data_IF_981611825887
#
_entry.id   IF_981611825887
#
_cell.length_a   1.000
_cell.length_b   1.000
_cell.length_c   1.000
_cell.angle_alpha   90.00
_cell.angle_beta   90.00
_cell.angle_gamma   90.00
#
_symmetry.space_group_name_H-M   'P 1'
#
loop_
_entity.id
_entity.type
_entity.pdbx_description
1 polymer ?
#
# COMPACT_ATOMS: atom_id res chain seq x y z
N UNK A 1 -8.43 -14.31 -8.97
CA UNK A 1 -7.02 -13.32 -7.98
C UNK A 1 -6.06 -14.48 -8.16
N UNK A 2 -5.19 -13.68 -8.25
CA UNK A 2 -3.98 -14.87 -8.61
C UNK A 2 -3.63 -15.94 -6.49
N UNK A 3 -2.99 -16.55 -6.79
CA UNK A 3 -2.63 -17.38 -5.52
C UNK A 3 -1.69 -16.73 -5.03
N UNK A 4 -1.02 -15.27 -5.10
CA UNK A 4 -0.58 -14.61 -4.49
C UNK A 4 -1.12 -13.75 -3.26
N UNK A 5 -2.46 -13.19 -3.84
CA UNK A 5 -3.38 -12.74 -3.30
C UNK A 5 -4.59 -13.59 -2.31
N UNK A 6 -4.71 -14.33 -3.12
CA UNK A 6 -5.51 -15.28 -2.43
C UNK A 6 -4.77 -15.57 -0.96
N UNK A 7 -3.60 -16.08 -0.87
CA UNK A 7 -3.29 -15.94 0.41
C UNK A 7 -2.67 -14.83 0.98
N UNK A 8 -3.01 -14.20 2.16
CA UNK A 8 -3.22 -13.50 3.01
C UNK A 8 -1.60 -13.00 3.14
N UNK A 9 -0.69 -14.21 3.74
CA UNK A 9 0.13 -13.82 4.40
C UNK A 9 1.40 -13.83 3.51
N UNK A 10 1.34 -14.38 1.98
CA UNK A 10 2.08 -14.13 1.16
C UNK A 10 1.95 -12.95 0.44
N UNK A 11 0.56 -12.26 0.27
CA UNK A 11 0.23 -10.58 -0.59
C UNK A 11 0.78 -10.06 0.61
N UNK A 12 0.85 -10.15 2.16
CA UNK A 12 0.99 -9.23 3.05
C UNK A 12 2.40 -9.08 2.49
N UNK A 13 3.28 -9.94 2.44
CA UNK A 13 4.88 -10.22 2.63
C UNK A 13 5.37 -9.65 1.41
N UNK A 14 4.76 -9.92 0.56
CA UNK A 14 4.92 -9.72 -0.98
C UNK A 14 4.65 -7.55 -0.84
N UNK A 15 3.95 -7.13 -0.30
CA UNK A 15 3.56 -6.09 -0.29
C UNK A 15 4.55 -5.08 0.38
N UNK A 16 4.93 -5.75 1.76
CA UNK A 16 5.84 -5.39 2.96
C UNK A 16 7.43 -5.26 2.29
N UNK A 17 7.83 -6.42 1.61
CA UNK A 17 9.26 -6.47 1.02
C UNK A 17 9.28 -5.41 0.22
N UNK A 18 8.05 -5.43 -0.80
CA UNK A 18 7.90 -4.00 -1.99
C UNK A 18 8.12 -2.90 -1.37
N UNK A 19 7.36 -2.39 -0.08
CA UNK A 19 7.71 -0.85 0.05
C UNK A 19 9.09 -0.83 1.44
N UNK A 20 9.46 -1.93 1.60
CA UNK A 20 10.72 -1.81 2.37
C UNK A 20 12.17 -1.74 1.05
N UNK A 21 11.77 -2.29 0.37
CA UNK A 21 13.08 -2.05 -0.89
C UNK A 21 13.11 -0.79 -1.43
N UNK A 22 11.63 0.05 -1.34
CA UNK A 22 11.53 1.37 -2.17
C UNK A 22 11.50 2.39 -1.07
N UNK A 23 11.26 1.85 0.57
CA UNK A 23 11.09 3.16 1.38
C UNK A 23 12.70 3.69 1.66
N UNK A 24 13.64 3.33 0.92
CA UNK A 24 14.98 4.23 0.50
C UNK A 24 14.74 5.59 0.18
N UNK A 25 13.81 5.79 -0.78
CA UNK A 25 13.81 6.63 -1.46
C UNK A 25 12.22 7.19 -1.56
N UNK A 26 11.39 6.37 -1.03
CA UNK A 26 9.93 7.14 -1.42
C UNK A 26 9.11 6.43 -0.09
N UNK A 27 8.27 6.76 1.06
CA UNK A 27 7.67 6.39 1.96
C UNK A 27 6.20 6.23 1.88
N UNK A 28 5.70 6.46 0.74
CA UNK A 28 4.53 7.04 0.43
C UNK A 28 3.98 6.50 -1.39
N UNK A 29 3.23 5.70 -1.38
CA UNK A 29 2.99 4.77 -2.90
C UNK A 29 1.53 4.91 -3.47
N UNK A 30 1.42 5.28 -4.48
CA UNK A 30 -0.12 5.03 -4.83
C UNK A 30 -0.44 3.66 -5.27
N UNK A 31 -2.29 3.77 -5.24
CA UNK A 31 -2.62 2.16 -5.56
C UNK A 31 -2.25 1.56 -6.78
N UNK A 32 -1.94 2.32 -7.72
CA UNK A 32 -1.13 1.80 -9.29
C UNK A 32 0.29 1.23 -8.89
N UNK A 33 1.09 1.76 -8.01
CA UNK A 33 2.38 0.65 -7.74
C UNK A 33 1.96 -0.32 -7.05
N UNK A 34 0.72 -1.18 -6.67
CA UNK A 34 0.43 -2.13 -6.14
C UNK A 34 0.31 -3.34 -7.39
N UNK A 35 -0.02 -2.51 -8.56
CA UNK A 35 -0.73 -3.33 -9.27
C UNK A 35 0.89 -4.35 -10.09
N UNK A 36 2.08 -3.62 -9.91
CA UNK A 36 3.90 -4.15 -10.04
C UNK A 36 3.53 -5.86 -9.57
N UNK A 37 3.15 -5.25 -8.31
CA UNK A 37 3.18 -6.38 -7.22
C UNK A 37 2.08 -7.93 -7.71
N UNK A 38 0.66 -7.14 -7.96
CA UNK A 38 0.04 -8.15 -8.35
C UNK A 38 -1.04 -7.87 -10.03
N UNK A 39 0.23 -8.08 -10.86
CA UNK A 39 -0.16 -7.83 -11.84
C UNK A 39 -1.33 -8.55 -12.58
N UNK A 40 -1.64 -9.79 -12.08
CA UNK A 40 -2.79 -10.86 -13.20
C UNK A 40 -4.03 -10.32 -12.04
N UNK A 41 -4.08 -9.00 -11.22
CA UNK A 41 -4.92 -9.26 -10.59
C UNK A 41 -5.59 -7.91 -10.65
N UNK A 42 -7.64 -8.08 -10.28
CA UNK A 42 -8.06 -6.81 -11.20
C UNK A 42 -7.74 -5.57 -9.68
N UNK A 43 -7.55 -4.53 -10.52
CA UNK A 43 -7.67 -3.66 -9.40
C UNK A 43 -8.26 -3.18 -7.87
N UNK A 44 -9.48 -4.07 -8.25
CA UNK A 44 -10.79 -4.23 -7.63
C UNK A 44 -10.22 -4.88 -5.96
N UNK A 45 -9.65 -5.77 -6.65
CA UNK A 45 -8.85 -7.11 -5.44
C UNK A 45 -7.91 -6.27 -4.80
N UNK A 46 -7.22 -5.88 -5.49
CA UNK A 46 -5.70 -5.33 -4.90
C UNK A 46 -6.15 -4.25 -3.69
N UNK A 47 -6.70 -3.35 -4.14
CA UNK A 47 -7.11 -1.97 -3.52
C UNK A 47 -8.27 -2.71 -2.03
N UNK A 48 -8.96 -3.82 -2.44
CA UNK A 48 -9.41 -4.79 -1.00
C UNK A 48 -8.78 -5.27 0.04
N UNK A 49 -7.49 -6.03 -0.51
CA UNK A 49 -6.33 -6.40 0.68
C UNK A 49 -5.67 -5.28 0.70
N UNK A 50 -5.57 -3.70 -0.10
CA UNK A 50 -4.23 -3.16 0.37
C UNK A 50 -5.44 -1.87 1.81
N UNK A 51 -6.52 -2.04 1.70
CA UNK A 51 -7.58 -1.64 2.91
C UNK A 51 -7.20 -2.27 3.93
N UNK A 52 -7.56 -3.69 3.38
CA UNK A 52 -7.32 -4.82 5.14
C UNK A 52 -6.13 -4.43 5.47
N UNK A 53 -5.14 -4.35 4.55
CA UNK A 53 -3.58 -3.97 5.37
C UNK A 53 -3.48 -2.82 6.64
N UNK A 54 -4.46 -1.89 5.76
CA UNK A 54 -5.15 -0.60 6.80
C UNK A 54 -5.35 -0.95 7.79
N UNK A 55 -6.79 -1.88 7.81
CA UNK A 55 -7.43 -1.41 8.68
C UNK A 55 -6.63 -2.77 10.11
N UNK A 56 -5.70 -3.78 9.76
CA UNK A 56 -4.83 -4.38 10.44
C UNK A 56 -3.90 -3.68 10.92
N UNK A 57 -3.48 -2.52 10.63
CA UNK A 57 -2.54 -2.02 10.80
C UNK A 57 -0.89 -2.05 10.21
N UNK A 58 -0.95 -2.58 9.07
CA UNK A 58 0.25 -3.23 8.51
C UNK A 58 0.95 -1.75 7.47
N UNK A 59 -0.27 -1.04 6.97
CA UNK A 59 -0.03 -0.24 6.06
C UNK A 59 -0.84 1.09 6.74
N UNK A 60 -0.13 2.63 6.53
CA UNK A 60 -1.26 3.62 6.63
C UNK A 60 -1.67 4.13 5.57
N UNK A 61 -2.66 4.45 5.21
CA UNK A 61 -3.55 5.47 4.59
C UNK A 61 -3.07 6.79 4.49
N UNK A 62 -3.12 7.40 3.22
CA UNK A 62 -3.53 8.90 2.89
C UNK A 62 -4.32 9.29 1.74
N UNK A 63 -4.79 10.64 1.58
CA UNK A 63 -5.89 11.15 0.77
C UNK A 63 -5.10 12.01 0.22
N UNK A 64 -4.57 12.33 -0.83
CA UNK A 64 -4.41 13.21 -1.38
C UNK A 64 -4.92 13.40 -2.69
N UNK A 65 -5.40 14.44 -2.26
CA UNK A 65 -6.92 15.20 -3.54
C UNK A 65 -7.71 14.01 -3.77
N UNK A 66 -7.75 13.78 -5.28
CA UNK A 66 -7.84 12.94 -6.17
C UNK A 66 -7.39 11.26 -6.19
N UNK A 67 -6.44 11.31 -5.37
CA UNK A 67 -6.01 9.82 -5.30
C UNK A 67 -5.67 9.65 -3.85
N UNK A 68 -5.51 8.23 -3.87
CA UNK A 68 -5.18 7.39 -2.54
C UNK A 68 -3.45 6.98 -2.68
N UNK A 69 -3.41 7.24 -1.39
CA UNK A 69 -1.79 6.69 -1.27
C UNK A 69 -1.26 5.31 -0.07
N UNK A 70 -0.66 4.55 -0.06
CA UNK A 70 0.04 4.00 1.04
C UNK A 70 0.89 3.67 1.14
N UNK A 71 1.33 3.36 2.56
CA UNK A 71 2.57 2.94 3.15
C UNK A 71 2.85 2.20 4.05
N UNK A 72 3.97 1.83 4.40
CA UNK A 72 4.58 1.20 6.25
C UNK A 72 3.86 1.87 7.24
N UNK A 73 3.25 1.23 7.72
CA UNK A 73 3.12 1.97 9.05
C UNK A 73 4.43 2.36 10.38
N UNK A 74 4.43 3.46 10.37
CA UNK A 74 5.91 4.17 11.20
C UNK A 74 6.65 4.30 10.18
N UNK A 75 6.70 4.17 8.63
CA UNK A 75 7.54 4.54 7.62
C UNK A 75 7.66 5.98 7.21
N UNK A 76 6.39 6.26 6.99
CA UNK A 76 6.75 7.79 6.55
C UNK A 76 7.32 8.27 8.18
N UNK A 77 7.87 9.43 7.82
CA UNK A 77 8.70 10.56 8.26
C UNK A 77 7.20 11.24 8.04
N UNK A 78 6.45 11.61 8.95
CA UNK A 78 5.91 12.74 9.24
C UNK A 78 6.31 14.00 9.03
N UNK A 79 6.50 14.09 7.64
CA UNK A 79 6.66 15.64 6.43
C UNK A 79 5.45 16.32 7.50
N UNK A 80 4.86 16.98 8.45
CA UNK A 80 4.12 17.88 8.36
C UNK A 80 3.85 18.49 7.27
N UNK A 81 2.53 18.86 7.21
CA UNK A 81 1.86 19.82 5.90
C UNK A 81 0.91 18.39 4.91
N UNK A 82 -0.16 18.36 4.81
CA UNK A 82 -0.97 19.07 3.95
C UNK A 82 -2.03 18.27 4.40
N UNK A 83 -3.26 19.11 4.82
CA UNK A 83 -4.67 18.51 5.79
C UNK A 83 -5.55 19.70 6.51
N UNK A 84 -4.93 20.90 6.51
CA UNK A 84 -5.53 21.89 7.00
C UNK A 84 -6.03 22.55 5.74
N UNK A 85 -7.52 22.33 5.72
CA UNK A 85 -8.50 22.71 4.66
C UNK A 85 -9.33 22.20 4.98
#
# INVERSE_FOLDING_TARGET
MSDLLDNKEAATQAVVDFLTKKAKNKSKFYIKDFYAIFPDDKPRAIKNVVNKMVQEGVLEFWSSGSTTMYGLKGGGKQHASEGEE
#
